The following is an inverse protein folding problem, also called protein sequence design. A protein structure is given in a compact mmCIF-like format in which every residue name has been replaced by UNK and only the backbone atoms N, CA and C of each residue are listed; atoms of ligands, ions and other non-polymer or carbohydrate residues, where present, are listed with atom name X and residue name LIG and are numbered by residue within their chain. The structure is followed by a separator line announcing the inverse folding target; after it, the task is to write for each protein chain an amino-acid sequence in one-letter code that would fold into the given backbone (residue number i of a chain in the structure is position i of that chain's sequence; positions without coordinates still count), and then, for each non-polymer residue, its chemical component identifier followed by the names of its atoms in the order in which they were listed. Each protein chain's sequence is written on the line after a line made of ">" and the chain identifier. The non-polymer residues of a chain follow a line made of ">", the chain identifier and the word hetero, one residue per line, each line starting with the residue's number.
data_IF_527946968301
#
_entry.id   IF_527946968301
#
_cell.length_a   1.000
_cell.length_b   1.000
_cell.length_c   1.000
_cell.angle_alpha   90.00
_cell.angle_beta   90.00
_cell.angle_gamma   90.00
#
_symmetry.space_group_name_H-M   'P 1'
#
loop_
_entity.id
_entity.type
_entity.pdbx_description
1 polymer ?
#
# COMPACT_ATOMS: atom_id res chain seq x y z
N UNK A 1 33.15 -26.47 -41.50
CA UNK A 1 33.89 -25.67 -42.19
C UNK A 1 34.96 -25.08 -40.89
N UNK A 2 36.02 -24.99 -41.74
CA UNK A 2 37.14 -24.02 -40.96
C UNK A 2 37.00 -23.54 -39.20
N UNK A 3 37.41 -23.77 -38.24
CA UNK A 3 38.86 -24.34 -37.95
C UNK A 3 39.59 -22.76 -37.88
N UNK A 4 40.06 -22.02 -37.05
CA UNK A 4 41.13 -21.07 -37.08
C UNK A 4 41.84 -21.34 -35.63
N UNK A 5 42.55 -22.56 -35.18
CA UNK A 5 43.58 -22.60 -33.77
C UNK A 5 44.52 -21.76 -34.10
N UNK A 6 44.85 -20.76 -33.41
CA UNK A 6 45.83 -19.28 -33.69
C UNK A 6 45.94 -19.64 -32.42
N UNK A 7 47.54 -20.15 -32.75
CA UNK A 7 48.54 -20.67 -32.27
C UNK A 7 49.71 -18.97 -31.74
N UNK A 8 49.60 -19.29 -30.30
CA UNK A 8 50.46 -18.01 -29.92
C UNK A 8 51.84 -18.88 -30.04
N UNK A 9 52.32 -18.03 -30.62
CA UNK A 9 53.46 -18.01 -30.91
C UNK A 9 54.49 -17.24 -29.61
N UNK A 10 55.36 -17.92 -29.08
CA UNK A 10 56.66 -17.60 -28.46
C UNK A 10 57.20 -16.37 -28.77
N UNK A 11 57.00 -15.43 -29.13
CA UNK A 11 57.61 -14.05 -29.38
C UNK A 11 58.43 -13.75 -27.78
N UNK A 12 59.79 -14.10 -27.81
CA UNK A 12 60.78 -13.81 -26.85
C UNK A 12 60.80 -12.14 -27.27
N UNK A 13 60.12 -11.33 -27.02
CA UNK A 13 60.76 -9.94 -26.85
C UNK A 13 62.06 -10.15 -25.39
N UNK A 14 63.49 -10.15 -26.01
CA UNK A 14 64.50 -9.46 -25.54
C UNK A 14 64.18 -7.89 -25.02
N UNK A 15 63.63 -7.91 -23.89
CA UNK A 15 63.99 -6.40 -23.26
C UNK A 15 64.91 -6.21 -22.33
N UNK A 16 65.78 -5.85 -23.40
CA UNK A 16 67.67 -5.81 -22.94
C UNK A 16 67.77 -4.25 -22.77
N UNK A 17 67.57 -4.21 -21.49
CA UNK A 17 68.68 -2.96 -20.95
C UNK A 17 68.17 -1.79 -21.54
N UNK A 18 67.38 -0.99 -21.05
CA UNK A 18 67.27 0.19 -20.64
C UNK A 18 65.71 0.49 -19.38
N UNK A 19 66.21 0.03 -18.04
CA UNK A 19 65.68 0.25 -16.58
C UNK A 19 64.82 1.53 -16.46
N UNK A 20 63.63 1.93 -17.18
CA UNK A 20 63.00 2.77 -16.33
C UNK A 20 61.52 3.12 -16.57
N UNK A 21 61.44 1.39 -16.82
CA UNK A 21 59.68 1.33 -16.24
C UNK A 21 59.50 1.87 -14.52
N UNK A 22 59.60 3.21 -14.87
CA UNK A 22 58.98 3.77 -13.24
C UNK A 22 57.69 2.80 -12.41
N UNK A 23 58.34 2.19 -11.69
CA UNK A 23 57.26 1.55 -10.93
C UNK A 23 56.21 2.86 -10.57
N UNK A 24 54.99 2.49 -11.27
CA UNK A 24 54.01 3.15 -10.61
C UNK A 24 53.47 2.29 -8.91
N UNK A 25 53.93 3.51 -8.20
CA UNK A 25 53.38 2.85 -7.03
C UNK A 25 52.18 2.36 -6.55
N UNK A 26 52.43 0.73 -5.97
CA UNK A 26 51.07 0.32 -5.60
C UNK A 26 49.70 1.49 -4.80
N UNK A 27 49.23 1.58 -5.45
CA UNK A 27 48.07 2.27 -5.02
C UNK A 27 47.58 2.02 -3.35
N UNK A 28 47.60 2.74 -2.61
CA UNK A 28 47.59 2.62 -1.33
C UNK A 28 46.18 2.04 -1.10
N UNK A 29 45.75 1.18 -0.11
CA UNK A 29 44.83 1.01 0.38
C UNK A 29 43.56 1.89 0.56
N UNK A 30 42.74 1.95 -0.15
CA UNK A 30 41.23 3.37 0.27
C UNK A 30 41.26 3.19 1.59
N UNK A 31 41.26 4.41 2.20
CA UNK A 31 40.82 4.42 3.16
C UNK A 31 39.28 4.04 4.02
N UNK A 32 38.92 3.13 4.93
CA UNK A 32 37.96 2.86 5.09
C UNK A 32 36.57 4.06 5.43
N UNK A 33 35.26 4.15 5.08
CA UNK A 33 34.60 5.33 5.22
C UNK A 33 34.46 5.46 6.69
N UNK A 34 34.31 6.83 7.31
CA UNK A 34 34.15 6.87 8.39
C UNK A 34 32.77 6.57 9.02
N UNK A 35 32.79 6.59 10.40
CA UNK A 35 31.32 6.32 11.16
C UNK A 35 30.19 7.18 11.07
N UNK A 36 31.05 8.91 10.72
CA UNK A 36 30.00 9.99 10.58
C UNK A 36 29.68 9.82 8.90
N UNK A 37 29.78 9.41 8.23
CA UNK A 37 29.46 9.19 6.29
C UNK A 37 28.95 8.04 6.75
N UNK A 38 28.92 6.94 7.37
CA UNK A 38 28.13 6.35 7.06
C UNK A 38 27.02 6.42 7.98
N UNK A 39 26.80 7.17 8.94
CA UNK A 39 25.23 7.69 9.42
C UNK A 39 24.70 8.51 8.28
N UNK A 40 25.85 9.23 7.31
CA UNK A 40 24.96 10.71 6.65
C UNK A 40 25.08 9.38 5.45
N UNK A 41 25.13 8.20 4.93
CA UNK A 41 24.66 8.08 4.15
C UNK A 41 23.36 7.23 4.67
N UNK A 42 23.32 6.75 5.87
CA UNK A 42 22.11 5.79 6.46
C UNK A 42 21.10 6.83 6.15
N UNK A 43 20.99 8.11 6.50
CA UNK A 43 19.86 8.83 6.58
C UNK A 43 19.35 9.30 5.57
N UNK A 44 20.46 9.55 4.32
CA UNK A 44 19.96 9.87 2.91
C UNK A 44 18.77 8.21 2.21
N UNK A 45 19.42 7.00 2.87
CA UNK A 45 18.98 5.83 2.24
C UNK A 45 17.37 5.87 3.07
N UNK A 46 17.52 6.18 4.07
CA UNK A 46 16.29 6.16 4.72
C UNK A 46 14.73 7.40 4.12
N UNK A 47 15.11 8.50 3.79
CA UNK A 47 14.82 9.37 2.81
C UNK A 47 14.28 8.57 1.32
N UNK A 48 15.39 8.00 0.80
CA UNK A 48 14.63 7.54 -0.35
C UNK A 48 13.85 6.46 -0.22
N UNK A 49 13.62 5.40 1.18
CA UNK A 49 12.43 4.63 1.14
C UNK A 49 11.15 5.00 1.69
N UNK A 50 11.69 6.20 2.72
CA UNK A 50 10.39 6.95 2.84
C UNK A 50 9.47 7.37 1.58
N UNK A 51 10.52 7.69 0.47
CA UNK A 51 10.02 8.37 -0.52
C UNK A 51 9.15 7.18 -1.79
N UNK A 52 9.72 6.31 -1.64
CA UNK A 52 10.03 4.69 -2.11
C UNK A 52 8.01 4.27 -1.27
N UNK A 53 7.97 4.08 -0.09
CA UNK A 53 6.41 4.05 0.76
C UNK A 53 5.39 5.33 0.60
N UNK A 54 5.81 6.44 0.06
CA UNK A 54 4.52 7.31 -0.50
C UNK A 54 4.69 7.00 -2.00
N UNK A 55 4.78 5.55 -2.38
CA UNK A 55 4.66 5.80 -3.81
C UNK A 55 5.36 6.19 -5.25
N UNK A 56 6.20 7.21 -4.93
CA UNK A 56 7.22 7.86 -6.14
C UNK A 56 7.37 6.68 -6.76
N UNK A 57 7.39 5.70 -6.85
CA UNK A 57 8.19 4.82 -7.79
C UNK A 57 6.84 4.75 -8.90
N UNK A 58 5.90 4.71 -8.97
CA UNK A 58 4.70 4.65 -9.30
C UNK A 58 4.20 6.49 -10.10
N UNK A 59 4.25 7.14 -9.46
CA UNK A 59 3.76 9.03 -9.64
C UNK A 59 5.23 9.64 -10.28
N UNK A 60 6.66 9.20 -9.87
CA UNK A 60 7.33 10.29 -10.26
C UNK A 60 8.69 9.26 -10.67
N UNK A 61 8.49 7.83 -11.58
CA UNK A 61 9.24 7.32 -11.67
C UNK A 61 10.23 7.56 -12.35
N UNK A 62 11.10 8.60 -13.39
CA UNK A 62 11.87 9.05 -13.66
C UNK A 62 12.84 9.71 -12.70
N UNK A 63 12.53 10.92 -11.77
CA UNK A 63 12.40 11.30 -10.70
C UNK A 63 13.25 10.93 -9.97
N UNK A 64 12.57 9.44 -9.63
CA UNK A 64 12.82 8.31 -8.30
C UNK A 64 14.27 7.79 -8.97
N UNK A 65 14.20 7.63 -10.14
CA UNK A 65 15.67 6.90 -10.69
C UNK A 65 16.74 7.89 -10.62
N UNK A 66 16.70 8.99 -11.53
CA UNK A 66 17.59 10.09 -10.55
C UNK A 66 18.07 10.27 -9.70
N UNK A 67 17.21 10.35 -8.87
CA UNK A 67 17.83 10.15 -7.27
C UNK A 67 18.34 8.92 -6.65
N UNK A 68 17.82 8.37 -6.58
CA UNK A 68 18.62 6.98 -6.73
C UNK A 68 19.75 6.62 -7.02
N UNK A 69 19.95 7.28 -8.20
CA UNK A 69 21.31 7.09 -9.24
C UNK A 69 22.03 8.22 -8.29
N UNK A 70 21.66 9.40 -7.93
CA UNK A 70 22.90 10.21 -6.78
C UNK A 70 23.42 9.77 -5.81
N UNK A 71 22.53 9.45 -5.10
CA UNK A 71 22.87 8.81 -3.61
C UNK A 71 23.73 7.27 -4.02
N UNK A 72 23.44 6.70 -4.99
CA UNK A 72 24.60 5.55 -5.59
C UNK A 72 25.81 6.10 -5.49
N UNK A 73 25.67 7.23 -6.44
CA UNK A 73 27.15 8.37 -6.73
C UNK A 73 28.05 8.59 -5.58
N UNK A 74 27.33 9.45 -4.67
CA UNK A 74 27.71 9.68 -3.45
C UNK A 74 28.04 7.73 -2.54
N UNK A 75 27.39 7.36 -2.53
CA UNK A 75 27.66 6.30 -1.75
C UNK A 75 29.37 5.76 -2.16
N UNK A 76 29.23 5.55 -3.36
CA UNK A 76 30.89 5.51 -4.48
C UNK A 76 31.82 6.31 -4.21
N UNK A 77 31.51 7.54 -4.43
CA UNK A 77 32.89 8.69 -3.99
C UNK A 77 33.00 8.74 -2.59
N UNK A 78 32.48 8.40 -1.60
CA UNK A 78 32.58 7.84 -0.33
C UNK A 78 33.61 7.05 -0.26
N UNK A 79 33.18 5.64 -0.64
CA UNK A 79 34.24 4.56 -0.67
C UNK A 79 35.47 4.66 -1.88
N UNK A 80 35.40 5.47 -2.57
CA UNK A 80 36.48 5.63 -3.52
C UNK A 80 37.72 6.88 -2.82
N UNK A 81 36.53 7.52 -1.50
CA UNK A 81 37.85 8.38 -0.80
C UNK A 81 38.15 9.56 -0.91
N UNK A 82 36.33 10.26 -2.08
CA UNK A 82 36.54 11.50 -2.35
C UNK A 82 35.47 12.16 -1.44
N UNK A 83 35.68 11.92 -0.17
CA UNK A 83 34.31 13.12 0.30
C UNK A 83 33.95 14.05 0.45
N UNK A 84 34.57 15.43 -0.50
CA UNK A 84 34.06 16.77 -0.71
C UNK A 84 33.41 16.46 -2.35
N UNK A 85 33.40 15.29 -3.13
CA UNK A 85 32.91 15.34 -4.33
C UNK A 85 31.36 14.83 -3.51
N UNK A 86 31.32 13.72 -3.10
CA UNK A 86 30.27 12.82 -2.22
C UNK A 86 29.53 13.53 -1.59
N UNK A 87 29.79 14.80 -0.80
CA UNK A 87 29.39 15.86 0.33
C UNK A 87 28.66 16.85 -1.29
N UNK A 88 28.92 17.17 -1.98
CA UNK A 88 28.55 17.75 -3.40
C UNK A 88 27.32 17.24 -3.71
N UNK A 89 27.45 15.78 -3.98
CA UNK A 89 26.54 14.83 -5.01
C UNK A 89 25.80 14.84 -3.88
N UNK A 90 26.04 14.64 -2.43
CA UNK A 90 24.49 14.61 -1.22
C UNK A 90 23.78 16.15 -1.47
N UNK A 91 24.36 17.01 -2.06
CA UNK A 91 23.89 18.60 -2.17
C UNK A 91 22.88 18.49 -3.43
N UNK A 92 23.09 17.75 -4.51
CA UNK A 92 22.19 17.47 -5.38
C UNK A 92 21.02 16.65 -5.25
N UNK A 93 21.47 15.75 -4.14
CA UNK A 93 20.49 14.74 -4.09
C UNK A 93 19.52 15.40 -3.27
N UNK A 94 19.91 16.04 -1.82
CA UNK A 94 19.03 16.86 -1.40
C UNK A 94 17.91 17.67 -1.97
N UNK A 95 18.33 18.92 -3.15
CA UNK A 95 17.56 19.60 -4.15
C UNK A 95 16.66 19.10 -4.99
N UNK A 96 17.20 17.79 -5.28
CA UNK A 96 16.54 17.06 -5.68
C UNK A 96 15.05 16.34 -5.06
N UNK A 97 15.58 15.92 -3.96
CA UNK A 97 14.65 14.97 -2.72
C UNK A 97 13.40 16.10 -2.11
N UNK A 98 13.85 17.36 -2.26
CA UNK A 98 12.74 18.89 -2.39
C UNK A 98 12.04 18.83 -3.14
N UNK A 99 12.69 18.73 -4.57
CA UNK A 99 11.10 19.05 -5.39
C UNK A 99 10.87 17.70 -5.81
N UNK A 100 10.93 17.04 -5.98
CA UNK A 100 10.28 15.81 -5.47
C UNK A 100 9.11 15.09 -4.43
N UNK A 101 9.52 15.59 -3.37
CA UNK A 101 8.89 15.47 -2.42
C UNK A 101 7.62 16.72 -2.49
N UNK A 102 7.27 18.24 -2.91
CA UNK A 102 6.93 19.23 -3.38
C UNK A 102 5.77 18.35 -4.54
N UNK A 103 6.50 17.96 -4.85
CA UNK A 103 5.50 17.60 -6.49
C UNK A 103 4.54 16.10 -5.76
N UNK A 104 5.26 15.20 -5.16
CA UNK A 104 4.43 14.53 -4.48
C UNK A 104 3.55 15.29 -3.50
N UNK A 105 3.72 15.86 -2.38
CA UNK A 105 2.42 16.36 -1.95
C UNK A 105 1.32 17.19 -2.61
N UNK A 106 1.77 17.69 -3.86
CA UNK A 106 0.63 18.12 -4.63
C UNK A 106 0.11 17.06 -5.52
N UNK A 107 0.41 15.87 -6.02
CA UNK A 107 0.09 14.57 -6.66
C UNK A 107 -0.84 14.17 -5.36
N UNK A 108 -0.46 14.06 -4.11
CA UNK A 108 -1.88 13.32 -3.31
C UNK A 108 -2.64 14.04 -3.10
N UNK A 109 -3.03 15.36 -3.29
CA UNK A 109 -4.00 15.78 -2.91
C UNK A 109 -4.66 16.20 -4.55
N UNK A 110 -4.10 16.43 -5.51
CA UNK A 110 -4.88 16.55 -6.84
C UNK A 110 -5.28 15.22 -8.03
N UNK A 111 -4.32 14.74 -7.90
CA UNK A 111 -4.47 13.33 -8.90
C UNK A 111 -5.00 11.76 -7.73
N UNK A 112 -5.51 11.02 -8.82
CA UNK A 112 -5.92 9.99 -8.48
C UNK A 112 -4.36 8.74 -8.91
N UNK A 113 -2.81 9.53 -8.64
CA UNK A 113 -1.61 8.71 -9.14
C UNK A 113 -2.11 7.96 -7.97
N UNK A 114 -2.17 8.11 -6.83
CA UNK A 114 -2.49 7.06 -5.28
C UNK A 114 -3.63 6.84 -5.64
N UNK A 115 -3.79 5.57 -6.92
CA UNK A 115 -5.00 4.88 -6.58
C UNK A 115 -5.20 3.68 -5.26
N UNK A 116 -5.16 4.58 -3.75
CA UNK A 116 -4.97 4.60 -2.92
C UNK A 116 -5.83 5.67 -2.17
N UNK A 117 -7.00 5.24 -2.03
CA UNK A 117 -8.22 5.56 -1.31
C UNK A 117 -7.56 5.40 0.36
N UNK A 118 -7.37 6.42 1.15
CA UNK A 118 -7.04 6.39 2.23
C UNK A 118 -7.97 4.65 2.67
N UNK A 119 -7.14 3.98 3.94
CA UNK A 119 -8.25 3.23 4.40
C UNK A 119 -9.42 2.95 5.00
N UNK A 120 -9.51 4.27 5.42
CA UNK A 120 -10.59 5.18 5.79
C UNK A 120 -11.54 5.81 4.76
N UNK A 121 -11.36 5.89 3.68
CA UNK A 121 -12.08 6.46 2.75
C UNK A 121 -12.28 5.37 2.51
N UNK A 122 -11.97 4.24 1.79
CA UNK A 122 -12.26 2.97 1.16
C UNK A 122 -13.39 2.00 2.16
N UNK A 123 -13.55 2.37 3.28
CA UNK A 123 -14.18 1.88 4.54
C UNK A 123 -15.48 2.86 4.33
N UNK A 124 -15.68 3.71 4.48
CA UNK A 124 -16.89 4.61 4.20
C UNK A 124 -17.43 4.41 2.94
N UNK A 125 -16.70 4.11 1.82
CA UNK A 125 -17.26 3.85 0.75
C UNK A 125 -17.84 2.51 0.49
N UNK A 126 -16.82 1.61 1.37
CA UNK A 126 -17.74 0.11 0.94
C UNK A 126 -18.91 0.30 1.84
N UNK A 127 -18.95 0.87 3.47
CA UNK A 127 -20.02 0.97 4.23
C UNK A 127 -21.07 1.42 3.24
N UNK A 128 -21.26 2.36 2.49
CA UNK A 128 -22.40 2.86 1.55
C UNK A 128 -22.93 2.06 0.72
N UNK A 129 -22.01 1.35 -0.29
CA UNK A 129 -22.38 0.26 -1.05
C UNK A 129 -23.34 -0.85 -0.31
N UNK A 130 -23.01 -0.92 0.94
CA UNK A 130 -23.98 -2.25 2.38
C UNK A 130 -25.33 -1.42 2.59
N UNK A 131 -25.01 0.42 2.69
CA UNK A 131 -26.24 1.15 3.28
C UNK A 131 -26.83 1.71 2.21
N UNK A 132 -27.00 0.52 1.15
CA UNK A 132 -28.02 0.97 -0.06
C UNK A 132 -29.73 0.64 0.54
N UNK A 133 -30.64 2.06 0.36
CA UNK A 133 -32.48 1.67 0.83
C UNK A 133 -32.38 0.41 0.06
N UNK A 134 -33.42 -0.15 0.70
CA UNK A 134 -35.12 -0.85 -0.08
C UNK A 134 -33.99 -2.57 -0.34
N UNK A 135 -33.27 -2.84 0.24
CA UNK A 135 -32.61 -3.98 -0.06
C UNK A 135 -32.78 -5.42 -0.28
N UNK A 136 -34.42 -5.24 -0.25
CA UNK A 136 -35.20 -6.75 0.01
C UNK A 136 -36.50 -6.31 -0.15
N UNK A 137 -37.13 -7.02 -0.81
CA UNK A 137 -39.15 -6.87 -0.68
C UNK A 137 -39.54 -7.29 0.65
N UNK A 138 -40.65 -7.17 0.63
CA UNK A 138 -41.52 -7.45 2.12
C UNK A 138 -41.66 -9.38 1.87
N UNK A 139 -41.08 -9.87 3.14
CA UNK A 139 -41.38 -11.16 3.44
C UNK A 139 -40.52 -12.21 2.21
N UNK A 140 -39.23 -11.13 1.93
CA UNK A 140 -38.46 -11.99 0.92
C UNK A 140 -37.12 -11.46 0.95
N UNK A 141 -36.01 -12.93 0.75
CA UNK A 141 -34.43 -12.78 1.15
C UNK A 141 -34.08 -12.66 -0.34
N UNK A 142 -34.59 -12.48 -1.45
CA UNK A 142 -34.14 -12.17 -2.67
C UNK A 142 -33.55 -10.82 -3.15
N UNK A 143 -31.96 -10.64 -2.93
CA UNK A 143 -31.79 -9.26 -3.63
C UNK A 143 -32.17 -8.29 -4.79
N UNK A 144 -32.41 -6.99 -4.14
CA UNK A 144 -33.19 -6.24 -5.38
C UNK A 144 -32.13 -5.51 -6.52
N UNK A 145 -31.90 -5.63 -7.72
CA UNK A 145 -31.04 -5.33 -9.08
C UNK A 145 -29.94 -3.97 -8.33
N UNK A 146 -30.92 -2.61 -7.48
CA UNK A 146 -29.75 -2.00 -7.39
C UNK A 146 -29.07 -2.23 -6.29
N UNK A 147 -29.54 -3.30 -5.01
CA UNK A 147 -28.39 -3.70 -4.57
C UNK A 147 -27.10 -4.25 -5.14
N UNK A 148 -27.65 -5.43 -5.77
CA UNK A 148 -26.63 -6.06 -6.49
C UNK A 148 -25.79 -5.66 -6.80
N UNK A 149 -25.94 -4.35 -7.77
CA UNK A 149 -24.53 -3.61 -8.52
C UNK A 149 -23.83 -2.78 -7.45
N UNK A 150 -24.64 -2.15 -5.89
CA UNK A 150 -23.77 -1.84 -5.29
C UNK A 150 -22.55 -2.89 -4.35
N UNK A 151 -23.55 -4.45 -4.24
CA UNK A 151 -22.66 -5.34 -4.22
C UNK A 151 -21.57 -5.64 -4.89
N UNK A 152 -21.76 -5.45 -6.26
CA UNK A 152 -20.66 -5.99 -7.23
C UNK A 152 -19.35 -4.75 -7.05
N UNK A 153 -20.20 -3.69 -6.14
CA UNK A 153 -18.76 -2.55 -6.15
C UNK A 153 -17.87 -2.89 -4.99
N UNK A 154 -18.60 -3.42 -3.95
CA UNK A 154 -18.38 -3.87 -2.69
C UNK A 154 -17.60 -4.83 -2.57
N UNK A 155 -17.80 -6.04 -3.46
CA UNK A 155 -16.72 -7.16 -3.98
C UNK A 155 -15.40 -6.94 -4.66
N UNK A 156 -15.54 -5.84 -5.42
CA UNK A 156 -14.27 -5.37 -6.07
C UNK A 156 -13.71 -4.59 -5.21
N UNK A 157 -13.67 -3.86 -3.87
CA UNK A 157 -13.17 -3.59 -3.36
C UNK A 157 -12.46 -4.87 -2.15
N UNK A 158 -13.33 -5.59 -1.84
CA UNK A 158 -13.16 -6.91 -0.61
C UNK A 158 -11.74 -7.57 -1.79
N UNK A 159 -12.06 -7.80 -2.58
CA UNK A 159 -11.12 -8.75 -3.24
C UNK A 159 -9.69 -8.23 -3.73
N UNK A 160 -9.68 -6.67 -3.60
CA UNK A 160 -8.22 -6.17 -3.55
C UNK A 160 -7.90 -6.13 -1.90
N UNK A 161 -8.87 -5.67 -0.80
CA UNK A 161 -8.01 -5.88 0.19
C UNK A 161 -8.33 -7.13 0.91
N UNK A 162 -7.36 -8.05 1.12
CA UNK A 162 -7.84 -9.44 1.49
C UNK A 162 -8.18 -9.19 3.40
N UNK A 163 -6.76 -8.72 3.58
CA UNK A 163 -7.38 -8.46 5.33
C UNK A 163 -8.55 -7.66 6.15
N UNK A 164 -9.04 -7.28 4.82
CA UNK A 164 -10.96 -6.68 5.62
C UNK A 164 -11.22 -7.86 5.44
N UNK A 165 -12.24 -7.86 7.09
CA UNK A 165 -13.49 -8.76 7.32
C UNK A 165 -14.72 -8.31 7.31
N UNK A 166 -15.74 -8.41 7.00
CA UNK A 166 -17.08 -7.79 7.10
C UNK A 166 -17.99 -8.45 7.78
N UNK A 167 -18.77 -8.31 8.86
CA UNK A 167 -19.83 -9.19 9.47
C UNK A 167 -21.49 -8.49 9.05
N UNK A 168 -21.63 -9.39 8.29
CA UNK A 168 -23.23 -9.20 7.65
C UNK A 168 -24.18 -9.40 9.00
N UNK A 169 -25.27 -8.39 9.36
CA UNK A 169 -25.78 -8.70 9.86
C UNK A 169 -27.44 -8.42 9.74
N UNK A 170 -28.29 -9.52 9.52
CA UNK A 170 -29.03 -9.86 8.83
C UNK A 170 -30.23 -8.89 10.06
N UNK A 171 -31.60 -7.84 9.50
CA UNK A 171 -32.06 -7.49 10.42
C UNK A 171 -34.19 -7.41 9.59
N UNK A 172 -35.20 -7.38 10.69
CA UNK A 172 -36.59 -7.96 9.74
C UNK A 172 -37.22 -6.55 10.74
N UNK A 173 -38.48 -6.33 10.29
CA UNK A 173 -39.53 -5.60 10.79
C UNK A 173 -40.03 -6.84 11.94
N UNK A 174 -40.20 -6.18 13.09
CA UNK A 174 -41.29 -6.88 14.48
C UNK A 174 -42.99 -7.62 13.77
N UNK A 175 -42.98 -7.79 12.56
CA UNK A 175 -44.01 -8.16 12.20
C UNK A 175 -43.60 -9.81 12.19
N UNK A 176 -44.56 -10.98 12.91
CA UNK A 176 -44.55 -12.22 12.91
C UNK A 176 -44.05 -12.24 14.32
N UNK A 177 -43.67 -13.51 13.87
CA UNK A 177 -43.15 -14.32 15.28
C UNK A 177 -41.16 -14.28 15.26
N UNK A 178 -40.92 -13.91 16.17
CA UNK A 178 -39.31 -13.47 16.69
C UNK A 178 -38.18 -14.82 16.08
N UNK A 179 -38.94 -15.91 16.09
CA UNK A 179 -38.11 -17.16 15.23
C UNK A 179 -38.00 -17.20 13.94
N UNK A 180 -39.08 -16.88 13.13
CA UNK A 180 -39.55 -16.50 12.00
C UNK A 180 -38.57 -15.47 11.33
N UNK A 181 -38.48 -14.50 12.25
CA UNK A 181 -37.63 -13.13 11.75
C UNK A 181 -36.48 -13.54 11.98
N UNK A 182 -35.95 -14.45 12.75
CA UNK A 182 -34.50 -14.43 12.92
C UNK A 182 -33.91 -15.13 11.94
N UNK A 183 -34.53 -16.23 11.58
CA UNK A 183 -34.61 -17.01 10.18
C UNK A 183 -34.38 -16.23 8.61
N UNK A 184 -35.63 -15.07 9.04
CA UNK A 184 -35.20 -14.70 7.52
C UNK A 184 -34.41 -14.04 7.70
N UNK A 185 -33.72 -13.05 9.04
CA UNK A 185 -32.56 -12.19 8.94
C UNK A 185 -31.32 -12.70 8.48
N UNK A 186 -31.34 -14.04 9.12
CA UNK A 186 -30.14 -14.98 8.28
C UNK A 186 -30.29 -15.31 7.24
N UNK A 187 -31.18 -15.42 6.70
CA UNK A 187 -31.24 -15.90 5.38
C UNK A 187 -31.14 -14.60 4.10
N UNK A 188 -31.40 -13.47 4.88
CA UNK A 188 -30.79 -12.62 3.82
C UNK A 188 -29.48 -12.34 3.79
N UNK A 189 -29.16 -12.38 5.17
CA UNK A 189 -27.48 -12.29 4.99
C UNK A 189 -26.51 -13.50 4.81
N UNK A 190 -27.24 -14.42 4.26
CA UNK A 190 -26.45 -15.54 3.93
C UNK A 190 -26.40 -15.55 2.54
N UNK A 191 -27.61 -14.55 1.81
CA UNK A 191 -28.06 -14.37 0.12
C UNK A 191 -26.68 -13.27 0.11
N UNK A 192 -26.41 -12.11 0.77
CA UNK A 192 -25.52 -11.17 0.90
C UNK A 192 -23.94 -12.39 0.87
N UNK A 193 -24.22 -12.92 1.37
CA UNK A 193 -22.50 -13.74 1.68
C UNK A 193 -22.19 -14.18 0.54
N UNK A 194 -23.37 -15.14 0.08
CA UNK A 194 -23.56 -16.07 -1.68
C UNK A 194 -23.23 -15.04 -2.46
N UNK A 195 -23.95 -13.97 -2.85
CA UNK A 195 -23.65 -12.65 -3.28
C UNK A 195 -22.44 -12.55 -3.49
N UNK A 196 -21.62 -12.07 -2.64
CA UNK A 196 -20.21 -11.62 -2.67
C UNK A 196 -19.09 -12.75 -3.13
N UNK A 197 -19.53 -13.88 -3.06
CA UNK A 197 -18.41 -15.03 -2.81
C UNK A 197 -18.68 -15.29 -4.65
N UNK A 198 -19.72 -15.52 -5.03
CA UNK A 198 -19.57 -15.64 -6.68
C UNK A 198 -19.04 -14.70 -7.46
N UNK A 199 -18.94 -13.33 -6.63
CA UNK A 199 -18.23 -12.43 -7.07
C UNK A 199 -16.58 -12.03 -6.92
N UNK A 200 -16.22 -13.51 -6.61
CA UNK A 200 -15.23 -13.80 -6.02
C UNK A 200 -14.28 -13.39 -4.61
N UNK A 201 -15.44 -12.92 -4.12
CA UNK A 201 -14.74 -12.61 -1.99
C UNK A 201 -14.34 -13.85 -1.89
N UNK A 202 -13.15 -14.12 -0.83
CA UNK A 202 -13.20 -15.10 -0.22
C UNK A 202 -14.06 -15.44 0.96
N UNK A 203 -14.27 -16.75 1.36
CA UNK A 203 -15.63 -16.76 2.06
C UNK A 203 -14.54 -16.46 3.73
N UNK A 204 -13.98 -16.78 3.93
CA UNK A 204 -13.08 -16.05 5.29
C UNK A 204 -13.33 -14.60 5.49
N UNK A 205 -13.13 -13.78 4.89
CA UNK A 205 -13.49 -12.45 4.94
C UNK A 205 -14.91 -11.89 5.39
N UNK A 206 -15.96 -13.19 5.27
CA UNK A 206 -16.93 -12.92 5.39
C UNK A 206 -18.09 -13.31 6.58
N UNK A 207 -18.39 -13.05 7.79
CA UNK A 207 -18.99 -13.92 8.52
C UNK A 207 -20.97 -13.40 8.52
N UNK A 208 -21.29 -14.02 8.74
CA UNK A 208 -22.65 -13.55 9.40
C UNK A 208 -23.28 -14.04 10.33
N UNK A 209 -24.17 -12.76 11.00
CA UNK A 209 -25.34 -13.25 11.66
C UNK A 209 -26.25 -12.99 11.74
N UNK A 210 -27.82 -12.72 12.64
CA UNK A 210 -28.99 -12.32 12.61
C UNK A 210 -29.40 -11.80 14.10
N UNK A 211 -29.82 -10.70 14.14
CA UNK A 211 -30.51 -9.77 14.64
C UNK A 211 -31.53 -9.93 15.01
N UNK A 212 -32.99 -10.52 14.20
CA UNK A 212 -33.80 -10.34 13.68
C UNK A 212 -34.84 -9.51 14.13
N UNK A 213 -35.81 -8.92 14.52
CA UNK A 213 -36.39 -7.63 15.40
C UNK A 213 -35.94 -7.47 16.13
N UNK A 214 -34.76 -7.86 17.04
CA UNK A 214 -34.32 -7.08 18.40
C UNK A 214 -33.62 -5.56 17.80
N UNK A 215 -33.82 -5.72 16.77
CA UNK A 215 -32.69 -3.47 16.92
C UNK A 215 -34.04 -3.14 15.72
N UNK A 216 -34.90 -3.75 15.72
CA UNK A 216 -35.86 -2.86 14.77
C UNK A 216 -36.11 -1.68 15.16
N UNK A 217 -36.64 -1.12 14.80
CA UNK A 217 -37.06 0.12 15.23
C UNK A 217 -38.16 0.33 15.24
N UNK A 218 -39.10 0.78 16.48
CA UNK A 218 -40.71 0.06 16.76
C UNK A 218 -41.80 0.57 16.08
N UNK A 219 -41.27 1.86 15.29
CA UNK A 219 -42.50 2.72 14.32
C UNK A 219 -42.99 1.72 13.31
N UNK A 220 -44.01 0.68 13.58
CA UNK A 220 -44.26 0.12 12.61
C UNK A 220 -45.55 0.35 12.05
N UNK A 221 -45.62 1.90 11.90
CA UNK A 221 -46.55 2.48 11.11
C UNK A 221 -46.38 3.16 9.65
N UNK A 222 -44.96 3.56 10.21
CA UNK A 222 -44.37 4.51 9.20
C UNK A 222 -44.00 3.31 8.50
N UNK A 223 -43.96 3.59 6.95
CA UNK A 223 -43.48 2.48 5.66
C UNK A 223 -42.27 3.02 5.61
N UNK A 224 -41.74 4.19 5.82
CA UNK A 224 -40.17 4.49 5.69
C UNK A 224 -39.21 3.44 6.59
N UNK A 225 -39.94 3.41 7.95
CA UNK A 225 -39.21 2.36 9.00
C UNK A 225 -39.61 1.15 8.88
N UNK A 226 -40.59 0.97 8.33
CA UNK A 226 -40.12 -0.46 7.74
C UNK A 226 -39.42 -0.91 7.01
N UNK A 227 -39.01 -0.11 6.09
CA UNK A 227 -38.48 0.27 4.95
C UNK A 227 -36.38 -0.14 5.16
N UNK A 228 -36.20 0.36 6.41
CA UNK A 228 -35.38 0.85 7.19
C UNK A 228 -34.75 -0.42 7.92
N UNK A 229 -36.17 -1.15 8.43
CA UNK A 229 -35.66 -2.41 9.36
C UNK A 229 -35.40 -3.76 8.55
N UNK A 230 -35.98 -3.23 7.47
CA UNK A 230 -35.39 -4.60 6.55
C UNK A 230 -33.84 -4.87 5.70
N UNK A 231 -33.11 -4.83 6.10
CA UNK A 231 -31.63 -4.35 5.57
C UNK A 231 -30.91 -5.62 6.50
N UNK A 232 -29.69 -5.69 5.78
CA UNK A 232 -28.73 -6.73 6.35
C UNK A 232 -27.28 -5.06 6.46
N UNK A 233 -26.81 -4.85 7.43
CA UNK A 233 -25.96 -4.14 8.35
C UNK A 233 -24.36 -4.96 7.87
N UNK A 234 -23.81 -3.90 7.73
CA UNK A 234 -22.17 -4.70 7.44
C UNK A 234 -21.41 -3.36 8.21
N UNK A 235 -20.94 -4.53 9.11
CA UNK A 235 -19.63 -4.24 9.87
C UNK A 235 -18.14 -4.67 9.68
N UNK A 236 -17.44 -3.27 9.30
CA UNK A 236 -16.22 -3.66 8.73
C UNK A 236 -14.91 -3.89 9.60
N UNK A 237 -14.49 -4.71 10.08
CA UNK A 237 -13.50 -5.55 10.36
C UNK A 237 -12.65 -5.47 10.10
N UNK A 238 -11.81 -4.44 10.04
CA UNK A 238 -10.18 -4.17 9.68
C UNK A 238 -9.55 -4.99 10.59
N UNK A 239 -8.58 -6.00 10.51
CA UNK A 239 -8.03 -6.71 11.09
C UNK A 239 -6.36 -5.50 11.53
N UNK A 240 -6.49 -4.84 12.54
CA UNK A 240 -5.74 -4.13 12.80
C UNK A 240 -3.94 -4.61 12.38
N UNK A 241 -3.94 -4.00 11.32
CA UNK A 241 -2.49 -3.36 11.47
C UNK A 241 -2.20 -2.47 12.13
N UNK A 242 -1.45 -3.29 13.08
CA UNK A 242 -0.89 -2.28 14.46
C UNK A 242 -0.23 -1.11 14.08
N UNK A 243 -0.35 -0.48 12.83
CA UNK A 243 0.51 0.71 12.43
C UNK A 243 -0.77 1.28 11.57
N UNK A 244 -1.45 2.51 11.22
CA UNK A 244 -1.60 3.21 11.10
C UNK A 244 -0.71 3.48 9.56
N UNK A 245 -0.60 3.22 8.07
CA UNK A 245 0.30 3.68 7.37
C UNK A 245 0.38 5.29 7.18
N UNK A 246 -0.77 5.56 7.56
CA UNK A 246 -0.79 7.31 7.32
C UNK A 246 -0.14 7.69 8.76
N UNK A 247 0.85 7.78 9.16
CA UNK A 247 1.06 8.86 10.18
C UNK A 247 1.92 9.61 9.08
N UNK A 248 1.92 10.53 8.53
CA UNK A 248 2.75 11.47 8.10
C UNK A 248 4.04 11.90 8.57
N UNK A 249 4.94 10.96 9.04
CA UNK A 249 6.13 11.81 9.41
C UNK A 249 7.17 12.70 8.65
N UNK A 250 6.24 13.86 9.00
CA UNK A 250 7.73 15.06 8.90
C UNK A 250 9.41 14.76 8.65
N UNK A 251 10.08 15.25 8.51
CA UNK A 251 11.74 15.26 8.74
C UNK A 251 11.89 16.09 10.06
N UNK A 252 10.86 16.44 10.57
CA UNK A 252 11.00 17.71 11.66
C UNK A 252 10.09 16.30 12.66
N UNK A 253 10.13 15.88 12.35
CA UNK A 253 9.53 14.28 13.50
C UNK A 253 10.25 13.73 13.97
N UNK A 254 11.87 13.49 13.51
CA UNK A 254 12.90 12.57 13.28
C UNK A 254 13.45 12.58 14.87
N UNK A 255 13.31 13.56 15.67
CA UNK A 255 13.62 13.68 16.93
C UNK A 255 13.07 12.41 17.87
N UNK A 256 11.87 12.24 17.36
CA UNK A 256 10.94 11.23 18.49
C UNK A 256 10.92 9.73 17.80
N UNK A 257 11.79 9.43 17.08
CA UNK A 257 12.09 8.31 16.70
C UNK A 257 13.18 7.45 17.29
N UNK A 258 14.41 8.46 18.00
CA UNK A 258 15.08 7.99 19.00
C UNK A 258 15.00 7.74 20.56
N UNK A 259 13.80 7.89 20.58
CA UNK A 259 13.32 7.65 22.63
C UNK A 259 12.49 6.52 22.62
N UNK A 260 12.22 5.93 21.38
CA UNK A 260 11.41 4.41 21.72
C UNK A 260 12.55 3.68 22.18
N UNK A 261 12.16 3.01 23.30
CA UNK A 261 12.91 1.88 24.13
C UNK A 261 13.29 0.63 23.53
#
# INVERSE_FOLDING_TARGET
>A
MKSVIIKYLLSTVWCSVLTACTLWPEPKPLPPITKEQQHQLEHYSWELKLLEARGVKLCLPAQYQKLDWLYQQAYQEFVAGFPHDAELTLQKYQFTADMIDRQMDWLEFHTHCFNHYSEVELREQLELYFAVDNQFALNRSELLPAYQQALTQAAAILKRHRHWHVKLVGHTDTQGQIQDNYHLGLTRANNVKRFLLEHGVNGHQVSVLSAGESQAVPDTHSRTMQLANRQVAAEILVSAHNKSPHRHFSLKDWPAMRTTP
#
